data_IF_832065675177
#
_entry.id   IF_832065675177
#
_cell.length_a   1.000
_cell.length_b   1.000
_cell.length_c   1.000
_cell.angle_alpha   90.00
_cell.angle_beta   90.00
_cell.angle_gamma   90.00
#
_symmetry.space_group_name_H-M   'P 1'
#
loop_
_entity.id
_entity.type
_entity.pdbx_description
1 polymer ?
#
# COMPACT_ATOMS: atom_id res chain seq x y z
N UNK A 1 -11.31 16.44 43.33
CA UNK A 1 -11.66 15.41 42.56
C UNK A 1 -10.54 14.83 41.59
N UNK A 2 -9.46 14.10 40.93
CA UNK A 2 -8.86 14.45 39.41
C UNK A 2 -9.05 12.79 39.18
N UNK A 3 -9.55 12.89 37.42
CA UNK A 3 -10.05 11.55 37.00
C UNK A 3 -9.33 11.55 35.73
N UNK A 4 -9.21 10.38 35.01
CA UNK A 4 -8.98 10.21 33.85
C UNK A 4 -10.49 9.63 32.77
N UNK A 5 -10.56 10.00 31.74
CA UNK A 5 -11.56 9.51 30.89
C UNK A 5 -10.48 8.11 29.55
N UNK A 6 -10.91 7.06 30.04
CA UNK A 6 -10.44 6.23 29.16
C UNK A 6 -11.54 5.52 28.05
N UNK A 7 -11.01 5.67 27.17
CA UNK A 7 -11.60 4.90 25.78
C UNK A 7 -10.25 3.88 25.56
N UNK A 8 -11.30 2.57 25.25
CA UNK A 8 -10.77 1.25 24.77
C UNK A 8 -11.60 0.76 23.89
N UNK A 9 -10.85 -0.23 23.02
CA UNK A 9 -11.99 -1.04 22.28
C UNK A 9 -12.41 -2.58 22.97
N UNK A 10 -13.51 -2.06 22.39
CA UNK A 10 -14.56 -3.46 23.07
C UNK A 10 -14.72 -4.93 22.91
N UNK A 11 -13.54 -5.20 21.68
CA UNK A 11 -13.89 -6.41 21.07
C UNK A 11 -11.76 -6.83 21.03
N UNK A 12 -11.26 -7.85 21.27
CA UNK A 12 -10.04 -8.00 21.56
C UNK A 12 -9.40 -9.28 20.32
N UNK A 13 -8.68 -8.94 19.50
CA UNK A 13 -8.52 -9.46 18.18
C UNK A 13 -7.02 -9.83 18.28
N UNK A 14 -6.92 -11.13 18.44
CA UNK A 14 -5.16 -11.34 18.44
C UNK A 14 -4.45 -10.69 17.06
N UNK A 15 -5.17 -10.39 15.79
CA UNK A 15 -4.67 -10.05 14.73
C UNK A 15 -4.23 -8.94 14.47
N UNK A 16 -4.66 -8.09 15.41
CA UNK A 16 -4.68 -6.82 15.38
C UNK A 16 -4.29 -5.79 16.61
N UNK A 17 -4.38 -4.64 16.70
CA UNK A 17 -3.92 -3.86 17.79
C UNK A 17 -5.12 -3.61 18.33
N UNK A 18 -4.88 -3.34 20.11
CA UNK A 18 -5.98 -2.76 21.01
C UNK A 18 -5.80 -1.70 21.62
N UNK A 19 -6.13 -0.47 20.84
CA UNK A 19 -6.19 0.84 21.09
C UNK A 19 -6.42 1.22 22.56
N UNK A 20 -6.33 2.27 23.26
CA UNK A 20 -6.61 2.51 24.38
C UNK A 20 -6.02 3.72 24.50
N UNK A 21 -7.33 4.75 24.62
CA UNK A 21 -7.23 6.41 24.50
C UNK A 21 -7.18 6.72 25.92
N UNK A 22 -6.01 7.47 26.44
CA UNK A 22 -6.03 8.44 27.37
C UNK A 22 -6.60 9.57 27.76
N UNK A 23 -7.47 10.28 28.00
CA UNK A 23 -7.88 11.58 28.01
C UNK A 23 -8.49 12.38 29.16
N UNK A 24 -7.63 13.63 29.52
CA UNK A 24 -7.08 13.73 30.69
C UNK A 24 -7.56 15.47 30.37
N UNK A 25 -8.72 16.23 31.61
CA UNK A 25 -7.89 17.85 31.40
C UNK A 25 -8.10 18.21 33.04
N UNK A 26 -8.90 17.71 33.75
CA UNK A 26 -9.21 18.14 35.66
C UNK A 26 -7.78 16.95 35.92
N UNK A 27 -6.54 16.65 35.67
CA UNK A 27 -5.43 15.88 36.07
C UNK A 27 -4.45 15.92 36.38
N UNK A 28 -3.47 16.40 37.12
CA UNK A 28 -2.09 16.80 37.52
C UNK A 28 -1.28 15.79 36.13
N UNK A 29 -0.29 16.28 34.95
CA UNK A 29 0.63 15.57 34.40
C UNK A 29 1.10 14.54 34.63
N UNK A 30 1.69 14.96 35.77
CA UNK A 30 2.38 13.95 36.44
C UNK A 30 2.06 12.31 36.99
N UNK A 31 0.36 12.75 37.33
CA UNK A 31 -0.25 11.54 37.73
C UNK A 31 -0.72 11.10 36.44
N UNK A 32 -0.48 11.58 35.48
CA UNK A 32 -0.88 10.64 34.02
C UNK A 32 0.15 10.04 33.78
N UNK A 33 1.28 10.71 33.83
CA UNK A 33 2.45 9.90 33.17
C UNK A 33 2.76 8.56 34.31
N UNK A 34 2.45 9.14 35.50
CA UNK A 34 2.92 7.61 36.27
C UNK A 34 1.29 6.99 36.34
N UNK A 35 0.15 7.05 35.71
CA UNK A 35 -0.55 5.91 35.49
C UNK A 35 -0.28 5.30 34.18
N UNK A 36 0.58 5.97 33.67
CA UNK A 36 1.13 5.38 32.21
C UNK A 36 2.10 4.38 31.88
N UNK A 37 3.01 5.21 33.19
CA UNK A 37 3.90 3.64 33.40
C UNK A 37 4.04 2.75 33.83
N UNK A 38 2.42 2.90 35.37
CA UNK A 38 1.98 2.05 35.97
C UNK A 38 1.49 0.86 34.87
N UNK A 39 0.79 1.16 33.45
CA UNK A 39 -0.41 0.42 32.79
C UNK A 39 0.84 -0.55 31.85
N UNK A 40 2.36 0.68 31.85
CA UNK A 40 3.32 -0.17 30.76
C UNK A 40 4.02 -1.19 31.41
N UNK A 41 3.95 -1.00 32.98
CA UNK A 41 4.58 -2.03 34.14
C UNK A 41 3.94 -3.23 33.66
N UNK A 42 2.54 -2.82 34.13
CA UNK A 42 1.28 -4.14 34.24
C UNK A 42 1.45 -4.81 32.62
N UNK A 43 1.34 -4.36 31.62
CA UNK A 43 1.35 -4.88 30.40
C UNK A 43 2.63 -6.01 30.56
N UNK A 44 3.91 -5.33 30.65
CA UNK A 44 4.96 -6.50 30.68
C UNK A 44 4.86 -7.75 31.07
N UNK A 45 4.53 -7.42 32.41
CA UNK A 45 4.09 -8.94 33.46
C UNK A 45 3.03 -9.60 32.43
N UNK A 46 2.60 -9.29 32.04
CA UNK A 46 1.49 -10.48 31.01
C UNK A 46 2.23 -10.36 29.33
N UNK A 47 3.74 -10.77 29.32
CA UNK A 47 3.98 -10.05 27.67
C UNK A 47 3.63 -9.32 26.89
N UNK A 48 3.33 -8.10 27.36
CA UNK A 48 2.11 -7.07 26.56
C UNK A 48 3.27 -5.49 26.35
N UNK A 49 3.07 -5.20 25.31
CA UNK A 49 3.61 -3.86 25.04
C UNK A 49 2.74 -3.15 24.86
N UNK A 50 2.74 -1.74 25.82
CA UNK A 50 2.26 -0.55 25.48
C UNK A 50 3.16 0.42 24.64
N UNK A 51 2.67 0.69 23.38
CA UNK A 51 3.25 1.78 23.07
C UNK A 51 2.67 3.19 22.93
N UNK A 52 3.16 4.06 22.71
CA UNK A 52 2.51 5.99 22.59
C UNK A 52 3.01 5.87 21.06
N UNK A 53 1.19 5.85 21.09
CA UNK A 53 1.09 6.52 19.20
C UNK A 53 1.00 7.53 19.50
N UNK A 54 1.56 8.08 17.67
CA UNK A 54 1.64 9.69 17.21
C UNK A 54 0.20 10.29 17.02
N UNK A 55 -0.41 11.38 17.60
CA UNK A 55 -1.74 11.91 17.33
C UNK A 55 -2.18 11.90 16.05
N UNK A 56 -1.84 11.63 15.10
CA UNK A 56 -2.12 11.19 13.52
C UNK A 56 -2.43 9.73 13.46
N UNK A 57 -2.05 9.03 14.32
CA UNK A 57 -2.67 7.61 14.68
C UNK A 57 -4.12 7.87 13.77
N UNK A 58 -5.31 8.69 14.62
CA UNK A 58 -6.37 8.62 14.69
C UNK A 58 -7.48 9.48 13.69
N UNK A 59 -6.06 10.41 13.17
CA UNK A 59 -6.88 11.55 12.03
C UNK A 59 -6.76 11.58 10.83
N UNK A 60 -8.06 11.09 10.01
CA UNK A 60 -8.02 10.49 8.89
C UNK A 60 -7.02 11.83 7.60
N UNK A 61 -7.12 13.37 8.51
CA UNK A 61 -5.98 14.29 7.54
C UNK A 61 -4.38 13.65 8.29
N UNK A 62 -3.71 13.75 6.83
CA UNK A 62 -2.32 13.82 6.81
C UNK A 62 -1.68 14.89 8.04
N UNK A 63 -1.83 15.83 7.10
CA UNK A 63 -1.82 17.55 7.80
C UNK A 63 -2.04 18.02 8.91
N UNK A 64 -2.00 17.31 9.98
CA UNK A 64 -2.44 17.43 11.21
C UNK A 64 -0.68 18.00 11.99
N UNK A 65 0.33 18.33 11.68
CA UNK A 65 1.23 18.34 12.10
C UNK A 65 2.63 18.86 11.20
N UNK A 66 2.74 20.67 11.23
CA UNK A 66 3.64 21.09 10.24
C UNK A 66 4.91 20.24 10.34
N UNK A 67 5.33 19.76 10.90
CA UNK A 67 7.12 19.23 11.29
C UNK A 67 7.14 17.72 10.81
N UNK A 68 5.88 16.84 10.76
CA UNK A 68 5.45 15.79 10.67
C UNK A 68 5.18 15.38 8.81
N UNK A 69 6.13 15.09 8.21
CA UNK A 69 6.16 14.93 7.03
C UNK A 69 6.24 13.40 6.69
N UNK A 70 4.59 13.03 5.99
CA UNK A 70 4.73 11.60 5.77
C UNK A 70 5.41 11.65 4.03
N UNK A 71 5.82 10.59 4.38
CA UNK A 71 6.49 10.04 3.13
C UNK A 71 5.62 8.68 2.07
N UNK A 72 5.33 9.57 1.09
CA UNK A 72 4.87 8.62 0.10
C UNK A 72 5.17 7.85 -0.76
N UNK A 73 5.25 6.57 -1.30
CA UNK A 73 5.36 5.66 -2.03
C UNK A 73 4.40 5.16 -3.01
N UNK A 74 4.16 5.53 -4.37
CA UNK A 74 3.55 5.06 -5.46
C UNK A 74 3.68 3.89 -5.71
N UNK A 75 2.44 3.26 -5.37
CA UNK A 75 2.16 1.85 -6.12
C UNK A 75 1.15 2.25 -7.35
N UNK A 76 1.52 0.94 -8.29
CA UNK A 76 0.86 0.73 -9.76
C UNK A 76 0.10 -0.63 -9.95
N UNK A 77 -0.11 -1.37 -9.22
CA UNK A 77 -1.21 -2.82 -9.56
C UNK A 77 -1.21 -2.88 -8.37
N UNK A 78 -2.33 -3.60 -8.58
CA UNK A 78 -2.90 -4.65 -7.16
C UNK A 78 -2.30 -5.72 -6.46
N UNK A 79 -1.13 -6.04 -7.74
CA UNK A 79 0.02 -7.34 -7.25
C UNK A 79 0.98 -6.89 -6.26
N UNK A 80 1.52 -5.21 -6.54
CA UNK A 80 1.87 -4.74 -5.95
C UNK A 80 1.55 -4.22 -3.85
N UNK A 81 0.24 -3.97 -4.08
CA UNK A 81 -0.51 -3.84 -3.04
C UNK A 81 -0.39 -5.03 -2.04
N UNK A 82 -0.71 -6.62 -2.84
CA UNK A 82 -0.80 -7.60 -2.25
C UNK A 82 0.76 -8.30 -1.60
N UNK A 83 1.57 -7.87 -2.45
CA UNK A 83 3.24 -7.98 -1.81
C UNK A 83 3.35 -6.87 -1.05
N UNK A 84 3.19 -5.83 -0.88
CA UNK A 84 3.53 -4.91 0.21
C UNK A 84 2.78 -5.05 1.56
N UNK A 85 1.65 -5.39 1.85
CA UNK A 85 0.45 -6.09 2.71
C UNK A 85 0.94 -7.15 3.09
N UNK A 86 1.65 -8.29 2.48
CA UNK A 86 2.32 -9.14 2.67
C UNK A 86 3.53 -9.29 3.96
N UNK A 87 4.74 -8.34 3.19
CA UNK A 87 5.99 -8.18 3.52
C UNK A 87 5.75 -7.01 5.17
N UNK A 88 4.89 -5.99 4.81
CA UNK A 88 4.32 -5.25 6.39
C UNK A 88 3.75 -6.79 7.47
N UNK A 89 3.20 -7.41 7.06
CA UNK A 89 2.68 -8.25 8.40
C UNK A 89 3.63 -9.59 8.91
N UNK A 90 3.96 -10.43 7.84
CA UNK A 90 4.77 -11.16 7.49
C UNK A 90 6.70 -10.75 8.08
N UNK A 91 6.68 -9.80 7.67
CA UNK A 91 8.18 -9.89 8.04
C UNK A 91 8.59 -8.52 8.89
N UNK A 92 8.00 -7.32 8.73
CA UNK A 92 8.29 -5.88 8.82
C UNK A 92 7.42 -5.83 10.34
N UNK A 93 7.23 -6.68 10.76
CA UNK A 93 6.70 -6.61 12.08
C UNK A 93 5.22 -5.66 12.30
N UNK A 94 4.72 -5.37 11.26
CA UNK A 94 3.25 -4.69 11.19
C UNK A 94 2.13 -5.38 11.55
N UNK A 95 0.99 -4.62 11.97
CA UNK A 95 -0.78 -5.02 12.43
C UNK A 95 -1.23 -4.63 11.93
N UNK A 96 -2.18 -5.34 11.49
CA UNK A 96 -3.63 -4.23 11.29
C UNK A 96 -4.10 -3.77 12.27
N UNK A 97 -4.63 -2.67 11.88
CA UNK A 97 -5.30 -1.40 12.94
C UNK A 97 -6.60 -1.68 12.57
N UNK A 98 -6.78 -1.16 11.27
CA UNK A 98 -8.46 -1.14 10.62
C UNK A 98 -8.44 -0.44 9.35
N UNK A 99 -9.35 -0.16 8.74
CA UNK A 99 -10.06 0.08 7.58
C UNK A 99 -10.29 1.38 7.96
N UNK A 100 -10.00 2.47 7.48
CA UNK A 100 -10.74 3.87 7.71
C UNK A 100 -10.88 4.70 6.30
N UNK A 101 -12.09 5.06 6.21
CA UNK A 101 -12.74 6.13 5.10
C UNK A 101 -11.92 7.24 4.99
N UNK A 102 -11.09 7.83 3.91
CA UNK A 102 -11.15 9.34 3.63
C UNK A 102 -12.03 10.34 3.58
N UNK A 103 -12.23 11.09 4.45
CA UNK A 103 -12.77 12.05 3.91
C UNK A 103 -12.87 12.73 3.15
N UNK A 104 -14.26 13.76 2.13
CA UNK A 104 -13.52 14.32 0.88
C UNK A 104 -13.15 14.91 0.93
N UNK A 105 -12.66 15.98 2.07
CA UNK A 105 -12.11 17.12 3.14
C UNK A 105 -10.61 16.93 2.62
N UNK A 106 -10.16 15.29 3.41
CA UNK A 106 -8.90 15.11 3.30
C UNK A 106 -8.38 14.39 2.34
N UNK A 107 -9.00 14.32 1.24
CA UNK A 107 -8.84 13.85 -0.54
C UNK A 107 -7.86 14.87 -1.10
N UNK A 108 -6.47 15.17 0.27
CA UNK A 108 -5.17 16.27 -0.63
C UNK A 108 -4.63 15.46 -1.25
N UNK A 109 -3.21 16.13 -2.30
CA UNK A 109 -2.51 15.54 -2.86
C UNK A 109 -1.65 14.68 -2.35
N UNK A 110 -1.73 14.32 -0.93
CA UNK A 110 -1.16 13.31 -0.84
C UNK A 110 -1.74 11.85 -0.87
N UNK A 111 -2.90 11.89 -0.57
CA UNK A 111 -3.69 10.72 -1.04
C UNK A 111 -4.14 10.93 -2.14
N UNK A 112 -3.93 11.54 -3.41
CA UNK A 112 -3.99 11.39 -4.94
C UNK A 112 -2.82 10.93 -5.85
N UNK A 113 -1.56 10.89 -4.91
CA UNK A 113 -0.36 10.47 -5.84
C UNK A 113 -0.25 11.38 -6.63
N UNK A 114 1.06 11.12 -7.48
CA UNK A 114 1.49 11.73 -8.99
C UNK A 114 0.21 11.18 -9.81
N UNK A 115 -0.65 12.26 -10.28
CA UNK A 115 -1.51 12.02 -10.91
C UNK A 115 -1.31 11.13 -12.62
N UNK A 116 -1.44 9.52 -12.56
CA UNK A 116 -1.70 9.12 -13.25
C UNK A 116 -2.78 8.61 -13.41
N UNK A 117 -3.83 9.09 -14.48
CA UNK A 117 -4.89 8.97 -15.15
C UNK A 117 -5.75 7.72 -15.21
N UNK A 118 -7.36 7.43 -14.89
CA UNK A 118 -8.50 6.34 -15.43
C UNK A 118 -8.43 5.77 -14.06
N UNK A 119 -9.11 5.26 -13.77
CA UNK A 119 -11.03 5.37 -14.69
C UNK A 119 -12.09 5.57 -13.55
N UNK A 120 -12.81 6.47 -13.69
CA UNK A 120 -14.48 6.35 -12.58
C UNK A 120 -14.77 4.67 -13.63
N UNK A 121 -15.31 3.66 -12.58
CA UNK A 121 -16.02 2.82 -12.94
C UNK A 121 -17.22 3.40 -13.50
N UNK A 122 -17.89 3.26 -14.55
CA UNK A 122 -19.48 3.22 -14.38
C UNK A 122 -20.03 2.93 -13.76
N UNK A 123 -19.93 2.48 -12.79
CA UNK A 123 -21.05 1.26 -12.37
C UNK A 123 -21.98 2.06 -10.69
N UNK A 124 -21.99 3.39 -10.78
CA UNK A 124 -22.86 4.07 -9.75
C UNK A 124 -23.54 5.52 -9.75
N UNK A 125 -24.26 5.15 -11.62
CA UNK A 125 -25.35 6.08 -11.51
C UNK A 125 -26.81 6.11 -10.71
N UNK A 126 -26.72 6.83 -9.73
CA UNK A 126 -27.92 7.27 -9.36
C UNK A 126 -28.95 7.75 -9.83
N UNK A 127 -30.06 7.14 -10.01
CA UNK A 127 -31.31 7.78 -11.22
C UNK A 127 -31.30 9.33 -10.50
N UNK A 128 -30.94 10.18 -10.21
CA UNK A 128 -30.57 11.85 -9.69
C UNK A 128 -29.91 12.44 -10.29
N UNK A 129 -28.94 11.90 -11.17
CA UNK A 129 -27.93 12.85 -12.25
C UNK A 129 -26.85 13.40 -11.05
N UNK A 130 -26.96 12.69 -9.98
CA UNK A 130 -25.30 13.73 -8.83
C UNK A 130 -24.82 11.97 -9.08
N UNK A 131 -23.63 12.14 -9.69
CA UNK A 131 -22.46 11.26 -9.58
C UNK A 131 -22.19 11.12 -7.56
N UNK A 132 -22.37 10.62 -7.09
CA UNK A 132 -21.46 10.21 -5.65
C UNK A 132 -20.18 10.07 -5.88
N UNK A 133 -19.19 10.65 -5.21
CA UNK A 133 -17.77 10.58 -5.44
C UNK A 133 -17.37 9.14 -5.02
N UNK A 134 -16.91 8.03 -5.52
CA UNK A 134 -16.42 6.86 -4.82
C UNK A 134 -15.99 7.07 -3.55
N UNK A 135 -16.23 6.19 -2.77
CA UNK A 135 -16.13 6.76 -1.07
C UNK A 135 -14.61 5.68 -1.03
N UNK A 136 -13.59 6.54 -0.90
CA UNK A 136 -12.06 6.10 -0.97
C UNK A 136 -12.12 5.52 0.59
N UNK A 137 -10.98 4.53 0.77
CA UNK A 137 -10.67 4.19 2.08
C UNK A 137 -9.17 3.67 2.10
N UNK A 138 -8.60 3.48 3.47
CA UNK A 138 -7.13 3.20 3.51
C UNK A 138 -7.42 1.85 4.70
N UNK A 139 -6.49 1.38 4.23
CA UNK A 139 -5.55 0.04 5.43
C UNK A 139 -4.83 0.79 6.18
N UNK A 140 -5.14 0.78 7.52
CA UNK A 140 -3.66 1.21 8.68
C UNK A 140 -3.21 -0.05 9.46
N UNK A 141 -2.07 -0.07 8.90
CA UNK A 141 -0.61 -1.02 9.86
C UNK A 141 0.22 -0.35 10.83
N UNK A 142 -0.22 -0.68 11.87
CA UNK A 142 0.72 -0.17 13.38
C UNK A 142 2.01 -1.27 13.28
N UNK A 143 3.10 -0.53 13.59
CA UNK A 143 4.48 -1.29 13.77
C UNK A 143 4.01 -1.95 15.65
N UNK A 144 4.80 -3.14 15.83
CA UNK A 144 4.48 -3.87 16.62
C UNK A 144 5.44 -3.24 18.30
N UNK A 145 6.07 -3.01 17.76
CA UNK A 145 7.45 -2.35 18.88
C UNK A 145 7.86 -0.85 18.96
N UNK A 146 7.13 -0.14 17.88
CA UNK A 146 7.81 1.27 17.19
C UNK A 146 6.37 1.77 17.00
N UNK A 147 6.70 3.43 17.46
CA UNK A 147 5.44 4.42 16.93
C UNK A 147 5.39 5.06 16.02
N UNK A 148 5.38 4.32 14.79
CA UNK A 148 5.03 4.34 13.92
C UNK A 148 3.96 3.67 12.88
N UNK A 149 3.64 4.12 11.80
CA UNK A 149 2.54 3.23 11.02
C UNK A 149 2.53 3.65 9.83
N UNK A 150 1.40 3.10 8.93
CA UNK A 150 2.10 2.56 7.44
C UNK A 150 0.53 2.59 7.22
N UNK A 151 -0.06 3.63 6.06
CA UNK A 151 -1.42 3.73 5.63
C UNK A 151 -1.23 3.33 4.09
N UNK A 152 -1.99 2.28 3.51
CA UNK A 152 -1.99 1.51 2.24
C UNK A 152 -3.47 1.95 1.99
N UNK A 153 -3.44 3.06 0.82
CA UNK A 153 -4.36 3.45 0.03
C UNK A 153 -4.55 2.61 -1.09
N UNK A 154 -5.82 3.46 -2.05
CA UNK A 154 -5.43 2.88 -3.67
C UNK A 154 -4.19 3.47 -4.64
N UNK A 155 -3.80 4.71 -3.69
CA UNK A 155 -2.56 5.27 -4.72
C UNK A 155 -1.04 4.50 -4.57
N UNK A 156 -1.00 4.34 -3.24
CA UNK A 156 0.04 4.05 -2.58
C UNK A 156 -0.01 3.45 -1.02
N UNK A 157 1.32 3.76 -0.33
CA UNK A 157 1.85 3.55 0.74
C UNK A 157 2.00 4.85 1.19
N UNK A 158 1.86 4.90 2.64
CA UNK A 158 1.95 6.49 3.29
C UNK A 158 2.48 6.08 4.35
N UNK A 159 4.12 6.33 4.98
CA UNK A 159 4.71 5.92 5.88
C UNK A 159 3.96 7.39 6.80
N UNK A 160 3.79 6.85 7.93
CA UNK A 160 4.21 7.92 9.12
C UNK A 160 5.05 7.28 10.46
N UNK A 161 5.51 8.74 10.78
CA UNK A 161 6.16 8.45 12.47
C UNK A 161 6.16 9.54 13.44
N UNK A 162 6.32 8.76 14.67
CA UNK A 162 6.41 9.82 15.31
C UNK A 162 7.64 10.71 15.37
N UNK A 163 7.33 12.09 16.12
CA UNK A 163 8.73 13.50 15.72
C UNK A 163 9.73 13.14 15.99
N UNK A 164 9.84 11.73 17.04
CA UNK A 164 11.37 11.01 17.33
C UNK A 164 11.68 10.11 16.09
N UNK A 165 12.35 10.58 14.90
CA UNK A 165 12.67 10.17 14.38
C UNK A 165 14.19 9.40 13.91
N UNK A 166 14.70 9.41 15.25
CA UNK A 166 16.19 8.96 15.37
C UNK A 166 16.86 8.26 15.49
N UNK A 167 15.87 7.11 15.82
CA UNK A 167 16.52 5.49 16.08
C UNK A 167 16.92 5.20 15.35
N UNK A 168 17.96 3.85 15.40
CA UNK A 168 18.68 3.63 14.39
C UNK A 168 17.48 2.67 14.07
N UNK A 169 16.46 1.59 14.84
CA UNK A 169 15.79 0.97 14.42
C UNK A 169 14.44 1.18 13.63
N UNK A 170 14.25 2.68 13.73
CA UNK A 170 13.61 2.95 12.67
C UNK A 170 13.74 3.57 11.50
N UNK A 171 15.06 4.00 11.45
CA UNK A 171 15.71 4.37 10.00
C UNK A 171 15.96 3.01 9.09
N UNK A 172 16.32 2.04 10.15
CA UNK A 172 16.15 0.37 9.45
C UNK A 172 15.20 -0.07 8.48
N UNK A 173 14.04 0.07 9.62
CA UNK A 173 12.71 -0.50 9.34
C UNK A 173 12.33 0.59 7.90
N UNK A 174 12.47 1.82 8.26
CA UNK A 174 11.72 2.41 6.95
C UNK A 174 12.82 2.51 5.44
N UNK A 175 14.10 2.04 5.53
CA UNK A 175 15.02 1.56 4.40
C UNK A 175 14.48 0.58 4.40
N UNK A 176 14.27 -0.89 4.65
CA UNK A 176 13.66 -1.98 4.77
C UNK A 176 12.08 -1.82 3.62
N UNK A 177 11.39 -1.08 4.22
CA UNK A 177 9.85 -0.77 3.44
C UNK A 177 10.32 -0.08 2.13
N UNK A 178 11.38 0.82 2.16
CA UNK A 178 11.39 1.37 1.13
C UNK A 178 12.23 0.57 -0.19
N UNK A 179 13.08 -0.59 0.49
CA UNK A 179 13.93 -1.81 -0.10
C UNK A 179 12.58 -2.52 -1.29
N UNK A 180 11.54 -2.54 -0.04
CA UNK A 180 10.55 -3.48 -0.65
C UNK A 180 9.86 -3.00 -2.01
N UNK A 181 9.54 -1.45 -1.80
CA UNK A 181 9.00 -1.31 -2.36
C UNK A 181 9.46 -0.81 -3.99
N UNK A 182 10.88 -0.49 -3.82
CA UNK A 182 11.55 -0.42 -4.96
C UNK A 182 11.94 -1.49 -5.70
N UNK A 183 12.15 -2.90 -4.99
CA UNK A 183 12.02 -4.34 -5.57
C UNK A 183 11.21 -4.13 -6.64
N UNK A 184 9.82 -3.82 -6.18
CA UNK A 184 8.44 -4.33 -7.15
C UNK A 184 8.45 -3.45 -8.16
N UNK A 185 9.13 -2.34 -7.69
CA UNK A 185 9.47 -1.20 -9.08
C UNK A 185 10.21 -1.83 -10.19
N UNK A 186 11.19 -2.66 -10.04
CA UNK A 186 12.03 -2.89 -10.80
C UNK A 186 11.62 -3.90 -11.09
N UNK A 187 10.93 -4.64 -10.46
CA UNK A 187 10.25 -6.14 -11.19
C UNK A 187 9.05 -5.80 -12.17
N UNK A 188 8.34 -4.71 -12.23
CA UNK A 188 7.27 -4.47 -12.67
C UNK A 188 8.04 -3.97 -14.35
N UNK A 189 9.19 -3.18 -14.41
CA UNK A 189 10.12 -2.59 -15.64
C UNK A 189 10.77 -3.59 -16.05
N UNK A 190 11.27 -5.28 -15.50
CA UNK A 190 11.72 -5.93 -16.23
C UNK A 190 10.72 -7.13 -17.03
N UNK A 191 9.40 -6.92 -16.40
CA UNK A 191 8.04 -7.80 -16.78
C UNK A 191 8.14 -6.79 -18.37
N UNK A 192 7.84 -5.31 -18.37
CA UNK A 192 7.73 -4.73 -19.37
C UNK A 192 8.85 -5.28 -20.77
N UNK A 193 10.00 -4.92 -20.39
CA UNK A 193 11.11 -5.38 -21.14
C UNK A 193 10.93 -7.04 -21.63
N UNK A 194 10.56 -7.92 -20.90
CA UNK A 194 10.24 -9.08 -21.58
C UNK A 194 9.55 -9.47 -22.54
N UNK A 195 8.08 -8.47 -21.84
CA UNK A 195 6.72 -8.59 -22.79
C UNK A 195 7.42 -7.58 -24.25
N UNK A 196 7.95 -6.89 -24.27
CA UNK A 196 8.59 -6.02 -25.49
C UNK A 196 9.56 -6.88 -26.29
N UNK A 197 10.20 -7.55 -25.60
CA UNK A 197 10.90 -8.48 -26.58
C UNK A 197 10.62 -9.91 -27.00
N UNK A 198 9.28 -10.56 -26.63
CA UNK A 198 8.09 -11.40 -26.81
C UNK A 198 7.47 -11.16 -27.72
N UNK A 199 6.87 -9.98 -27.50
CA UNK A 199 6.14 -9.16 -28.64
C UNK A 199 7.00 -9.13 -30.30
N UNK A 200 7.72 -8.49 -30.13
CA UNK A 200 8.81 -8.36 -30.81
C UNK A 200 9.17 -9.57 -31.54
N UNK A 201 9.73 -10.72 -31.17
CA UNK A 201 9.94 -11.87 -31.42
C UNK A 201 9.00 -12.73 -32.24
N UNK A 202 7.60 -12.36 -31.60
CA UNK A 202 6.59 -13.75 -32.42
C UNK A 202 5.92 -12.57 -33.63
N UNK A 203 6.28 -11.26 -33.78
CA UNK A 203 5.56 -10.75 -34.96
C UNK A 203 6.94 -10.60 -35.85
N UNK A 204 8.02 -11.03 -35.46
CA UNK A 204 9.37 -11.52 -36.51
C UNK A 204 8.88 -13.02 -36.95
N UNK A 205 8.65 -13.59 -35.78
CA UNK A 205 7.94 -15.22 -36.02
C UNK A 205 7.00 -15.21 -37.02
N UNK A 206 6.23 -14.32 -36.84
CA UNK A 206 5.00 -14.66 -38.13
C UNK A 206 5.38 -13.47 -39.61
N UNK A 207 6.02 -12.48 -39.35
CA UNK A 207 6.69 -11.97 -40.62
C UNK A 207 7.53 -13.23 -41.53
N UNK A 208 8.41 -14.07 -40.77
CA UNK A 208 9.45 -14.63 -41.58
C UNK A 208 8.32 -16.20 -41.87
N UNK A 209 7.49 -16.48 -40.90
CA UNK A 209 6.14 -17.26 -41.50
C UNK A 209 5.89 -16.97 -43.04
N UNK A 210 5.27 -16.19 -43.42
CA UNK A 210 4.43 -15.25 -44.00
C UNK A 210 5.88 -14.86 -45.54
N UNK A 211 6.63 -14.95 -45.24
CA UNK A 211 7.89 -15.02 -46.37
C UNK A 211 7.78 -16.54 -46.69
N UNK A 212 7.94 -17.39 -45.97
CA UNK A 212 8.66 -19.09 -46.45
C UNK A 212 6.93 -19.58 -47.12
N UNK A 213 6.03 -19.28 -46.68
CA UNK A 213 4.99 -19.16 -47.67
C UNK A 213 4.72 -18.80 -48.95
N UNK A 214 5.50 -17.44 -48.91
CA UNK A 214 5.08 -16.94 -50.04
C UNK A 214 6.64 -17.91 -51.42
N UNK A 215 7.71 -18.27 -50.86
CA UNK A 215 8.47 -18.99 -51.13
C UNK A 215 7.78 -20.47 -52.05
N UNK A 216 7.35 -20.96 -51.21
CA UNK A 216 6.83 -22.39 -51.22
C UNK A 216 6.00 -21.82 -52.60
N UNK A 217 4.99 -21.14 -52.74
CA UNK A 217 3.97 -20.96 -53.98
C UNK A 217 4.46 -21.02 -55.40
N UNK A 218 5.91 -19.85 -54.94
CA UNK A 218 6.41 -20.42 -56.52
C UNK A 218 7.03 -21.34 -56.73
N UNK A 219 7.50 -22.77 -56.57
CA UNK A 219 8.11 -23.23 -56.90
C UNK A 219 7.56 -24.80 -57.26
N UNK A 220 6.04 -24.90 -57.35
CA UNK A 220 4.74 -25.73 -58.21
C UNK A 220 4.26 -25.73 -59.54
N UNK A 221 5.09 -24.42 -59.81
CA UNK A 221 4.87 -24.04 -61.54
C UNK A 221 5.44 -24.65 -62.18
N UNK A 222 6.69 -25.91 -62.42
CA UNK A 222 7.45 -26.12 -63.46
C UNK A 222 7.54 -28.19 -63.26
N UNK A 223 7.17 -28.87 -63.02
CA UNK A 223 6.31 -30.02 -63.65
C UNK A 223 5.36 -30.07 -64.29
N UNK A 224 5.15 -30.20 -65.37
CA UNK A 224 4.45 -30.97 -66.84
C UNK A 224 4.68 -31.10 -67.75
N UNK A 225 5.56 -31.93 -68.28
CA UNK A 225 5.58 -32.19 -69.72
C UNK A 225 6.11 -33.66 -70.06
N UNK A 226 5.01 -34.22 -69.88
CA UNK A 226 5.00 -35.83 -70.96
C UNK A 226 4.97 -36.00 -72.07
N UNK A 227 6.26 -36.72 -72.42
CA UNK A 227 6.62 -37.38 -74.25
C UNK A 227 5.28 -38.07 -74.39
N UNK A 228 4.71 -37.89 -75.61
CA UNK A 228 4.03 -39.21 -76.45
C UNK A 228 4.20 -39.00 -77.69
N UNK A 229 4.84 -40.21 -78.14
CA UNK A 229 4.65 -41.31 -79.42
C UNK A 229 4.77 -40.39 -80.97
N UNK A 230 5.68 -40.96 -81.30
CA UNK A 230 5.62 -41.41 -83.05
C UNK A 230 6.34 -42.74 -83.28
#
# INVERSE_FOLDING_TARGET
>A
QQWLNIHYDVEFLPVQVYHIEVQWLVCRSALVDDFILGLQRRAKQFNLDIIPMPENCGASTMDVHPLICPVFFPLRSAADFAVVEHKLTAELQFCLEGIHRIPYESMTYQYNGPKETKAISPAHRSASGKTRPPQRTYRQFIHRSMSCFVRLTDAGVIWISSRRMHSTAMQTLFCQLQHVIQTISVTDEMKKLDFFQTTTSTTASVFMADQQKQIGTMLEEHDCLSPTAA
#
